data_IF_859618835327
#
_entry.id   IF_859618835327
#
_cell.length_a   1.000
_cell.length_b   1.000
_cell.length_c   1.000
_cell.angle_alpha   90.00
_cell.angle_beta   90.00
_cell.angle_gamma   90.00
#
_symmetry.space_group_name_H-M   'P 1'
#
loop_
_entity.id
_entity.type
_entity.pdbx_description
1 polymer ?
#
# COMPACT_ATOMS: atom_id res chain seq x y z
N UNK A 1 -3.50 -19.99 -4.67
CA UNK A 1 -4.32 -20.60 -4.10
C UNK A 1 -5.68 -19.42 -4.82
N UNK A 2 -5.97 -19.20 -5.30
CA UNK A 2 -8.08 -18.49 -5.68
C UNK A 2 -7.38 -18.81 -7.30
N UNK A 3 -6.55 -17.84 -8.20
CA UNK A 3 -6.79 -17.97 -9.14
C UNK A 3 -6.37 -19.27 -9.99
N UNK A 4 -5.72 -20.33 -9.09
CA UNK A 4 -5.36 -21.39 -9.73
C UNK A 4 -7.15 -22.56 -9.46
N UNK A 5 -7.76 -22.36 -8.23
CA UNK A 5 -8.80 -22.67 -8.23
C UNK A 5 -10.16 -22.26 -9.15
N UNK A 6 -9.89 -21.43 -9.78
CA UNK A 6 -10.66 -20.52 -10.51
C UNK A 6 -10.24 -20.59 -12.09
N UNK A 7 -9.41 -21.73 -12.30
CA UNK A 7 -8.59 -21.91 -13.72
C UNK A 7 -7.90 -20.48 -14.45
N UNK A 8 -7.79 -19.27 -13.53
CA UNK A 8 -7.21 -18.27 -14.11
C UNK A 8 -5.82 -17.94 -13.75
N UNK A 9 -5.33 -19.32 -14.04
CA UNK A 9 -3.57 -19.13 -13.12
C UNK A 9 -3.07 -19.16 -14.63
N UNK A 10 -3.47 -18.42 -15.78
CA UNK A 10 -2.80 -18.30 -17.14
C UNK A 10 -2.09 -16.94 -16.83
N UNK A 11 -0.97 -16.46 -17.39
CA UNK A 11 -0.18 -15.17 -18.26
C UNK A 11 -1.08 -13.98 -17.88
N UNK A 12 -2.70 -14.43 -17.97
CA UNK A 12 -3.77 -13.21 -18.22
C UNK A 12 -3.96 -12.57 -16.79
N UNK A 13 -3.10 -13.25 -15.78
CA UNK A 13 -3.59 -12.39 -14.33
C UNK A 13 -2.29 -11.23 -14.28
N UNK A 14 -1.85 -11.26 -14.81
CA UNK A 14 -0.24 -10.51 -14.39
C UNK A 14 -0.65 -8.83 -15.20
N UNK A 15 -1.29 -8.93 -16.15
CA UNK A 15 -2.03 -7.41 -16.25
C UNK A 15 -2.78 -6.71 -15.14
N UNK A 16 -3.74 -8.00 -13.96
CA UNK A 16 -4.04 -7.44 -13.09
C UNK A 16 -3.29 -7.03 -11.84
N UNK A 17 -2.54 -7.48 -11.91
CA UNK A 17 -1.52 -7.40 -11.19
C UNK A 17 -0.80 -6.25 -11.17
N UNK A 18 -0.32 -5.60 -12.18
CA UNK A 18 0.73 -4.47 -12.85
C UNK A 18 -0.55 -3.60 -12.38
N UNK A 19 -1.49 -3.34 -12.90
CA UNK A 19 -2.70 -2.05 -12.78
C UNK A 19 -2.86 -2.26 -11.32
N UNK A 20 -2.77 -2.90 -10.32
CA UNK A 20 -2.98 -2.63 -8.79
C UNK A 20 -1.74 -2.27 -8.47
N UNK A 21 -0.84 -2.85 -8.41
CA UNK A 21 0.29 -3.15 -7.65
C UNK A 21 1.53 -2.13 -8.53
N UNK A 22 1.69 -1.76 -9.19
CA UNK A 22 2.45 -0.74 -10.05
C UNK A 22 1.85 0.59 -9.48
N UNK A 23 0.65 1.45 -9.33
CA UNK A 23 0.27 2.37 -9.08
C UNK A 23 -0.10 2.94 -7.47
N UNK A 24 0.26 1.38 -7.33
CA UNK A 24 0.32 1.66 -5.84
C UNK A 24 2.02 1.75 -5.13
N UNK A 25 2.41 1.13 -5.53
CA UNK A 25 4.10 1.21 -5.58
C UNK A 25 4.49 3.08 -5.80
N UNK A 26 4.60 3.31 -6.70
CA UNK A 26 4.44 4.63 -7.27
C UNK A 26 3.46 5.85 -6.07
N UNK A 27 2.50 5.99 -5.94
CA UNK A 27 1.67 6.35 -5.18
C UNK A 27 2.33 6.37 -3.55
N UNK A 28 2.55 5.11 -2.88
CA UNK A 28 3.56 4.83 -2.09
C UNK A 28 4.88 5.98 -1.70
N UNK A 29 5.94 5.57 -3.08
CA UNK A 29 7.31 6.06 -3.05
C UNK A 29 7.44 7.15 -3.45
N UNK A 30 6.21 7.86 -3.89
CA UNK A 30 5.91 9.21 -4.08
C UNK A 30 5.86 10.12 -2.69
N UNK A 31 4.66 10.12 -1.99
CA UNK A 31 4.17 10.13 -0.83
C UNK A 31 4.78 9.88 0.73
N UNK A 32 5.64 8.83 0.46
CA UNK A 32 6.16 8.50 1.57
C UNK A 32 7.45 9.41 2.22
N UNK A 33 8.30 9.89 1.37
CA UNK A 33 9.26 10.51 2.00
C UNK A 33 8.72 11.61 2.83
N UNK A 34 7.66 12.45 2.57
CA UNK A 34 7.04 13.50 3.12
C UNK A 34 6.61 13.14 4.38
N UNK A 35 6.77 11.47 4.95
CA UNK A 35 6.15 11.01 6.05
C UNK A 35 7.25 10.71 6.93
N UNK A 36 8.26 11.34 6.65
CA UNK A 36 9.82 10.13 6.89
C UNK A 36 9.54 8.91 6.89
N UNK A 37 9.04 8.47 6.31
CA UNK A 37 8.67 6.75 6.35
C UNK A 37 9.84 6.08 5.79
N UNK A 38 11.28 6.28 5.23
CA UNK A 38 12.52 5.90 4.94
C UNK A 38 13.50 6.35 5.99
N UNK A 39 13.16 7.33 7.23
CA UNK A 39 14.24 7.79 7.73
C UNK A 39 14.12 6.42 9.08
N UNK A 40 14.77 6.06 9.91
CA UNK A 40 15.73 4.77 11.09
C UNK A 40 14.73 5.99 12.28
N UNK A 41 15.11 7.28 12.40
CA UNK A 41 14.59 7.88 13.60
C UNK A 41 12.96 7.70 13.51
N UNK A 42 12.63 7.68 13.08
CA UNK A 42 11.26 7.88 12.60
C UNK A 42 10.18 6.32 12.54
N UNK A 43 10.79 5.05 12.14
CA UNK A 43 10.58 4.07 11.65
C UNK A 43 10.53 3.14 13.31
N UNK A 44 11.75 3.32 14.02
CA UNK A 44 12.13 2.72 15.11
C UNK A 44 10.91 3.70 16.10
N UNK A 45 10.79 4.68 16.02
CA UNK A 45 9.61 5.29 17.19
C UNK A 45 8.43 4.46 17.15
N UNK A 46 8.33 3.77 18.16
CA UNK A 46 6.68 3.31 18.23
C UNK A 46 5.12 4.26 18.39
N UNK A 47 5.79 5.45 18.74
CA UNK A 47 5.00 6.79 18.97
C UNK A 47 4.52 7.69 17.47
N UNK A 48 5.80 6.93 16.39
CA UNK A 48 5.32 8.09 15.56
C UNK A 48 4.84 6.66 14.09
N UNK A 49 4.19 5.27 14.57
CA UNK A 49 4.00 4.14 13.53
C UNK A 49 2.83 4.88 13.22
N UNK A 50 1.94 5.43 13.56
CA UNK A 50 0.61 5.92 12.99
C UNK A 50 0.94 6.89 11.61
N UNK A 51 2.25 7.81 11.26
CA UNK A 51 2.89 7.92 10.41
C UNK A 51 2.05 7.33 8.85
N UNK A 52 2.30 5.61 9.02
CA UNK A 52 1.88 5.38 7.68
C UNK A 52 0.27 5.59 7.54
N UNK A 53 -0.49 5.60 8.44
CA UNK A 53 -1.64 5.78 7.93
C UNK A 53 -2.06 7.17 7.42
N UNK A 54 -1.71 8.24 8.06
CA UNK A 54 -1.29 9.40 6.96
C UNK A 54 -0.99 9.57 5.82
N UNK A 55 0.71 9.07 5.52
CA UNK A 55 0.90 8.45 4.36
C UNK A 55 -0.14 7.50 3.39
N UNK A 56 -1.20 6.76 4.11
CA UNK A 56 -2.00 6.16 3.39
C UNK A 56 -2.88 6.86 2.62
N UNK A 57 -3.47 7.87 4.02
CA UNK A 57 -4.05 8.66 2.91
C UNK A 57 -4.56 9.75 1.66
N UNK A 58 -2.90 10.04 1.58
CA UNK A 58 -2.46 10.24 0.32
C UNK A 58 -2.31 9.44 -0.65
N UNK A 59 -1.64 8.30 -0.30
CA UNK A 59 -0.92 7.44 -1.30
C UNK A 59 -2.29 6.88 -2.12
N UNK A 60 -3.20 6.18 -1.28
CA UNK A 60 -4.18 5.29 -1.70
C UNK A 60 -4.95 6.17 -2.75
N UNK A 61 -5.61 7.43 -2.50
CA UNK A 61 -6.42 8.31 -4.00
C UNK A 61 -5.16 8.12 -5.33
N UNK A 62 -4.20 8.90 -4.57
CA UNK A 62 -3.34 8.85 -6.11
C UNK A 62 -2.76 7.62 -6.53
N UNK A 63 -2.57 6.61 -6.21
CA UNK A 63 -2.88 4.93 -6.27
C UNK A 63 -4.12 4.68 -7.46
N UNK A 64 -4.79 5.08 -6.73
CA UNK A 64 -6.50 4.61 -7.46
C UNK A 64 -6.74 5.90 -8.60
N UNK A 65 -5.98 6.80 -8.59
CA UNK A 65 -6.15 7.75 -9.58
C UNK A 65 -5.18 7.00 -11.07
N UNK A 66 -3.54 6.82 -10.69
CA UNK A 66 -3.38 6.25 -11.42
C UNK A 66 -3.21 4.51 -12.11
N UNK A 67 -4.19 4.40 -11.35
CA UNK A 67 -5.13 2.64 -11.83
C UNK A 67 -6.11 3.38 -12.84
N UNK A 68 -6.73 4.20 -12.54
CA UNK A 68 -7.85 4.27 -13.49
C UNK A 68 -7.61 5.06 -14.65
N UNK A 69 -6.82 6.04 -14.77
CA UNK A 69 -5.96 5.80 -16.13
C UNK A 69 -5.79 5.23 -17.14
N UNK A 70 -4.79 4.09 -16.48
CA UNK A 70 -4.36 2.78 -16.68
C UNK A 70 -5.60 2.14 -17.20
N UNK A 71 -6.84 2.20 -16.48
CA UNK A 71 -7.70 1.53 -17.25
C UNK A 71 -8.68 1.95 -17.67
N UNK A 72 -8.75 3.26 -18.35
CA UNK A 72 -9.13 4.42 -19.06
C UNK A 72 -10.86 4.40 -18.15
N UNK A 73 -11.08 4.22 -16.96
CA UNK A 73 -11.89 3.90 -16.08
C UNK A 73 -12.57 5.54 -15.18
N UNK A 74 -13.38 5.20 -14.41
CA UNK A 74 -13.21 6.53 -12.98
C UNK A 74 -13.04 5.75 -11.89
N UNK A 75 -12.13 7.06 -11.24
CA UNK A 75 -11.83 6.16 -9.91
C UNK A 75 -12.34 6.22 -8.65
N UNK A 76 -12.97 4.73 -8.83
CA UNK A 76 -14.30 4.40 -7.31
C UNK A 76 -13.64 4.67 -6.21
N UNK A 77 -14.30 5.43 -5.39
CA UNK A 77 -13.98 5.89 -3.92
C UNK A 77 -14.16 4.66 -2.82
N UNK A 78 -14.80 3.47 -3.33
CA UNK A 78 -15.28 2.63 -2.45
C UNK A 78 -13.59 1.90 -2.47
N UNK A 79 -13.01 1.56 -4.00
CA UNK A 79 -11.59 1.00 -4.07
C UNK A 79 -10.45 1.34 -3.32
N UNK A 80 -10.40 3.25 -3.17
CA UNK A 80 -9.55 3.76 -2.70
C UNK A 80 -9.63 4.02 -1.27
N UNK A 81 -11.21 3.93 -0.40
CA UNK A 81 -10.69 3.36 0.61
C UNK A 81 -10.55 2.12 1.03
N UNK A 82 -10.52 1.48 0.67
CA UNK A 82 -10.55 -0.42 0.61
C UNK A 82 -9.18 -0.23 0.74
N UNK A 83 -8.61 0.07 -0.55
CA UNK A 83 -7.00 0.15 -1.00
C UNK A 83 -6.05 0.71 0.18
N UNK A 84 -6.49 1.93 0.63
CA UNK A 84 -6.03 3.07 1.91
C UNK A 84 -5.58 2.23 3.23
N UNK A 85 -7.01 1.61 3.35
CA UNK A 85 -7.36 0.97 4.80
C UNK A 85 -6.67 -0.25 4.87
N UNK A 86 -6.78 -1.01 3.98
CA UNK A 86 -6.24 -2.74 4.47
C UNK A 86 -4.59 -2.30 3.96
N UNK A 87 -4.27 -1.45 3.39
CA UNK A 87 -2.67 -1.66 3.11
C UNK A 87 -1.73 -0.97 4.32
N UNK A 88 -2.60 0.24 4.82
CA UNK A 88 -2.38 1.15 5.97
C UNK A 88 -2.23 0.33 7.36
N UNK A 89 -2.93 -0.57 7.37
CA UNK A 89 -3.11 -1.42 8.49
C UNK A 89 -1.82 -2.59 8.30
N UNK A 90 -2.31 -3.01 7.51
CA UNK A 90 -1.25 -4.26 7.44
C UNK A 90 0.61 -3.61 7.21
N UNK A 91 0.80 -2.44 6.83
CA UNK A 91 2.13 -1.85 6.79
C UNK A 91 2.21 -1.27 8.98
N UNK A 92 0.76 -0.92 9.19
CA UNK A 92 0.88 -0.37 10.65
C UNK A 92 1.47 -1.79 11.40
N UNK A 93 0.66 -2.67 11.26
CA UNK A 93 0.84 -4.14 12.37
C UNK A 93 2.49 -4.48 12.26
N UNK A 94 2.30 -4.54 10.59
CA UNK A 94 4.29 -4.90 10.07
C UNK A 94 5.11 -4.17 10.67
N UNK A 95 4.83 -2.79 11.18
CA UNK A 95 5.80 -1.86 11.55
C UNK A 95 6.18 -2.23 13.29
N UNK A 96 4.70 -2.34 13.86
CA UNK A 96 4.72 -3.06 15.21
C UNK A 96 5.62 -4.32 15.31
N UNK A 97 5.04 -5.09 14.61
CA UNK A 97 5.72 -6.11 15.03
C UNK A 97 7.34 -6.47 14.25
N UNK A 98 8.04 -5.33 13.70
CA UNK A 98 9.54 -5.33 13.12
C UNK A 98 9.88 -4.65 14.50
N UNK A 99 9.13 -3.37 15.25
CA UNK A 99 9.63 -2.82 16.33
C UNK A 99 9.79 -3.89 17.63
N UNK A 100 9.15 -4.64 17.72
CA UNK A 100 9.03 -5.43 18.96
C UNK A 100 10.37 -6.56 18.76
N UNK A 101 10.20 -7.04 17.43
CA UNK A 101 11.78 -7.79 17.27
C UNK A 101 12.56 -7.37 17.55
N UNK A 102 12.48 -5.79 16.69
CA UNK A 102 13.92 -5.46 17.18
C UNK A 102 14.34 -5.03 18.83
N UNK A 103 13.51 -4.47 19.24
CA UNK A 103 13.66 -4.48 20.92
C UNK A 103 14.25 -5.47 21.64
N UNK A 104 13.84 -6.75 21.25
CA UNK A 104 14.36 -7.85 21.93
C UNK A 104 15.80 -8.46 21.50
N UNK A 105 16.20 -7.94 20.63
CA UNK A 105 17.97 -8.07 20.10
C UNK A 105 18.49 -6.61 21.07
#
# INVERSE_FOLDING_TARGET
MGFASHGEANVSFIPRMITTFFPLLVGWFLITPWFGLFDEQVTSNPKLLWRVLLAMLFAAPLASILRSTLLHSAALPIFTLILGVTNGLGLLIWRAIYTFIAKRK
#
